data_IF_949587485323
#
_entry.id   IF_949587485323
#
_cell.length_a   1.000
_cell.length_b   1.000
_cell.length_c   1.000
_cell.angle_alpha   90.00
_cell.angle_beta   90.00
_cell.angle_gamma   90.00
#
_symmetry.space_group_name_H-M   'P 1'
#
loop_
_entity.id
_entity.type
_entity.pdbx_description
1 polymer ?
#
# COMPACT_ATOMS: atom_id res chain seq x y z
N UNK A 1 12.05 -16.65 19.52
CA UNK A 1 13.06 -15.52 19.29
C UNK A 1 13.84 -14.65 18.03
N UNK A 2 13.81 -15.71 16.91
CA UNK A 2 14.60 -14.91 15.67
C UNK A 2 13.34 -14.01 15.06
N UNK A 3 12.15 -14.40 14.88
CA UNK A 3 11.37 -13.26 14.82
C UNK A 3 11.26 -11.94 14.96
N UNK A 4 11.84 -11.59 16.37
CA UNK A 4 11.99 -10.84 17.08
C UNK A 4 13.23 -9.81 16.45
N UNK A 5 14.10 -10.48 16.15
CA UNK A 5 14.80 -10.17 15.17
C UNK A 5 14.73 -9.80 13.85
N UNK A 6 13.83 -10.53 12.98
CA UNK A 6 13.07 -9.63 11.85
C UNK A 6 11.99 -8.62 11.79
N UNK A 7 11.25 -8.52 12.78
CA UNK A 7 10.08 -7.92 12.81
C UNK A 7 10.69 -6.43 13.54
N UNK A 8 11.26 -6.42 14.66
CA UNK A 8 11.72 -5.18 15.31
C UNK A 8 13.25 -4.17 14.27
N UNK A 9 13.57 -5.37 13.85
CA UNK A 9 14.96 -4.42 12.82
C UNK A 9 15.26 -4.82 11.39
N UNK A 10 14.86 -6.10 11.13
CA UNK A 10 15.23 -6.12 9.68
C UNK A 10 14.33 -5.73 8.33
N UNK A 11 13.26 -5.88 9.03
CA UNK A 11 11.92 -5.36 7.73
C UNK A 11 12.11 -3.58 8.05
N UNK A 12 11.76 -2.81 9.52
CA UNK A 12 12.16 -1.21 9.31
C UNK A 12 13.22 -1.29 8.80
N UNK A 13 14.38 -2.00 8.89
CA UNK A 13 15.54 -1.48 7.97
C UNK A 13 15.76 -1.96 6.22
N UNK A 14 14.78 -2.74 6.06
CA UNK A 14 14.86 -3.09 4.56
C UNK A 14 13.59 -1.79 4.21
N UNK A 15 12.84 -1.26 5.07
CA UNK A 15 11.66 0.42 4.83
C UNK A 15 12.61 0.71 4.23
N UNK A 16 13.42 1.49 5.53
CA UNK A 16 14.69 2.42 5.30
C UNK A 16 15.60 2.58 3.99
N UNK A 17 15.77 1.27 3.76
CA UNK A 17 16.39 0.83 2.10
C UNK A 17 15.73 1.13 1.59
N UNK A 18 14.02 0.97 1.27
CA UNK A 18 13.30 1.17 0.33
C UNK A 18 13.27 3.20 0.28
N UNK A 19 13.26 3.21 1.68
CA UNK A 19 13.12 4.80 1.63
C UNK A 19 14.11 5.66 0.97
N UNK A 20 15.67 5.21 0.94
CA UNK A 20 16.55 5.99 0.58
C UNK A 20 16.76 5.95 -0.58
N UNK A 21 16.82 4.36 -1.41
CA UNK A 21 15.85 4.34 -2.84
C UNK A 21 15.61 4.86 -3.84
N UNK A 22 13.90 5.42 -3.11
CA UNK A 22 12.85 6.15 -3.59
C UNK A 22 13.47 7.55 -4.28
N UNK A 23 12.59 7.56 -5.23
CA UNK A 23 12.73 8.84 -5.85
C UNK A 23 12.51 10.17 -5.52
N UNK A 24 13.50 11.18 -5.68
CA UNK A 24 13.07 12.70 -4.97
C UNK A 24 11.94 12.89 -4.65
N UNK A 25 11.46 12.98 -5.77
CA UNK A 25 9.82 13.32 -5.75
C UNK A 25 8.99 12.99 -4.36
N UNK A 26 8.89 11.63 -4.51
CA UNK A 26 8.15 10.64 -3.69
C UNK A 26 8.31 10.54 -2.57
N UNK A 27 9.87 11.06 -1.83
CA UNK A 27 10.33 10.82 -0.72
C UNK A 27 9.44 11.13 0.39
N UNK A 28 8.71 12.06 0.42
CA UNK A 28 7.71 12.80 1.61
C UNK A 28 6.76 12.18 1.70
N UNK A 29 6.03 11.61 0.92
CA UNK A 29 4.33 10.44 0.92
C UNK A 29 5.12 8.81 1.33
N UNK A 30 6.36 8.38 0.18
CA UNK A 30 6.82 7.30 0.80
C UNK A 30 7.57 7.18 2.40
N UNK A 31 7.99 8.40 2.72
CA UNK A 31 8.65 8.29 4.03
C UNK A 31 7.69 8.39 4.75
N UNK A 32 6.60 8.80 4.71
CA UNK A 32 5.46 8.57 5.34
C UNK A 32 5.08 7.32 6.01
N UNK A 33 4.86 6.59 4.93
CA UNK A 33 3.94 5.31 4.51
C UNK A 33 4.87 4.41 4.89
N UNK A 34 6.43 4.57 4.96
CA UNK A 34 7.71 3.15 5.29
C UNK A 34 7.74 3.97 6.87
N UNK A 35 7.98 4.86 7.28
CA UNK A 35 7.76 4.87 8.77
C UNK A 35 6.61 4.57 9.16
N UNK A 36 5.09 4.34 8.97
CA UNK A 36 4.13 3.81 9.39
C UNK A 36 4.28 2.71 9.60
N UNK A 37 4.24 1.71 8.61
CA UNK A 37 4.26 0.17 8.25
C UNK A 37 5.72 -0.29 9.01
N UNK A 38 6.82 0.43 9.48
CA UNK A 38 7.80 0.01 9.49
C UNK A 38 7.28 0.02 10.81
N UNK A 39 7.02 1.02 11.79
CA UNK A 39 6.37 1.39 13.02
C UNK A 39 5.51 0.15 13.54
N UNK A 40 4.80 -0.19 12.50
CA UNK A 40 3.48 -1.14 13.42
C UNK A 40 4.65 -2.56 12.59
N UNK A 41 5.04 -2.93 12.80
CA UNK A 41 6.11 -4.31 12.17
C UNK A 41 6.84 -4.01 13.52
N UNK A 42 7.59 -2.83 13.63
CA UNK A 42 8.16 -3.20 15.46
C UNK A 42 7.48 -3.25 16.31
N UNK A 43 6.55 -2.54 16.13
CA UNK A 43 5.54 -2.40 17.89
C UNK A 43 4.72 -3.88 18.32
N UNK A 44 4.10 -4.56 16.57
CA UNK A 44 3.14 -5.12 16.93
C UNK A 44 3.98 -6.28 16.54
N UNK A 45 4.64 -6.48 15.64
CA UNK A 45 4.98 -7.40 14.93
C UNK A 45 4.18 -8.19 13.12
N UNK A 46 3.22 -7.00 13.48
CA UNK A 46 2.41 -7.24 11.57
C UNK A 46 3.29 -6.62 10.48
N UNK A 47 3.37 -7.44 9.77
CA UNK A 47 4.30 -7.12 8.06
C UNK A 47 4.01 -7.32 7.20
N UNK A 48 2.95 -7.33 7.08
CA UNK A 48 2.23 -7.64 5.82
C UNK A 48 1.42 -6.09 5.52
N UNK A 49 1.26 -5.42 6.13
CA UNK A 49 1.19 -4.15 4.79
C UNK A 49 2.76 -3.34 4.74
N UNK A 50 3.78 -3.81 5.35
CA UNK A 50 5.17 -3.49 4.79
C UNK A 50 5.42 -4.68 3.31
N UNK A 51 5.28 -5.95 3.88
CA UNK A 51 5.46 -6.77 2.88
C UNK A 51 4.64 -6.66 1.28
N UNK A 52 3.39 -6.10 1.33
CA UNK A 52 2.71 -5.86 0.37
C UNK A 52 3.34 -4.94 -0.55
N UNK A 53 3.62 -3.93 -0.22
CA UNK A 53 4.36 -2.81 -0.74
C UNK A 53 5.25 -3.44 -1.82
N UNK A 54 6.09 -4.23 -2.03
CA UNK A 54 7.32 -5.04 -2.74
C UNK A 54 7.28 -6.30 -2.65
N UNK A 55 6.03 -6.91 -2.61
CA UNK A 55 5.59 -8.57 -2.73
C UNK A 55 5.49 -8.99 -3.90
N UNK A 56 4.93 -8.09 -4.45
CA UNK A 56 4.40 -8.49 -6.22
C UNK A 56 5.39 -7.41 -6.86
N UNK A 57 6.04 -6.25 -6.95
CA UNK A 57 6.64 -5.92 -7.72
C UNK A 57 8.07 -5.98 -7.51
N UNK A 58 8.99 -6.45 -6.47
CA UNK A 58 10.04 -7.08 -6.25
C UNK A 58 10.05 -8.36 -5.50
N UNK A 59 9.89 -9.75 -6.30
CA UNK A 59 9.78 -10.65 -5.78
C UNK A 59 10.90 -10.89 -4.76
N UNK A 60 12.57 -10.70 -5.66
CA UNK A 60 13.53 -10.94 -5.15
C UNK A 60 13.60 -10.55 -3.92
N UNK A 61 13.53 -9.46 -3.81
CA UNK A 61 13.36 -8.87 -2.36
C UNK A 61 12.63 -9.24 -1.05
N UNK A 62 10.88 -10.29 -1.68
CA UNK A 62 10.74 -10.72 -0.58
C UNK A 62 11.31 -12.13 -0.65
N UNK A 63 11.37 -12.95 -1.59
CA UNK A 63 12.70 -14.05 -1.17
C UNK A 63 14.12 -14.01 -0.72
N UNK A 64 14.99 -12.97 -0.32
CA UNK A 64 15.52 -12.11 0.22
C UNK A 64 15.25 -12.05 2.22
N UNK A 65 14.15 -11.49 1.85
CA UNK A 65 13.22 -11.47 3.29
C UNK A 65 13.14 -12.67 3.97
N UNK A 66 12.74 -13.74 3.10
CA UNK A 66 12.60 -15.19 3.49
C UNK A 66 13.52 -15.85 4.21
N UNK A 67 14.76 -15.78 3.35
CA UNK A 67 15.99 -16.22 3.45
C UNK A 67 16.57 -15.64 4.69
N UNK A 68 16.67 -14.39 5.11
CA UNK A 68 17.33 -13.90 5.95
C UNK A 68 16.44 -14.07 7.38
N UNK A 69 14.90 -13.93 7.43
CA UNK A 69 14.19 -14.61 8.52
C UNK A 69 14.74 -16.31 8.64
N UNK A 70 14.75 -16.88 8.19
CA UNK A 70 15.32 -18.28 8.48
C UNK A 70 16.99 -18.35 8.90
N UNK A 71 17.75 -17.79 8.55
CA UNK A 71 18.47 -17.38 8.80
C UNK A 71 18.72 -16.51 10.52
N UNK A 72 17.78 -15.60 10.84
CA UNK A 72 17.50 -15.14 11.87
C UNK A 72 17.33 -15.96 12.76
N UNK A 73 16.45 -16.43 12.63
CA UNK A 73 15.73 -18.00 13.30
C UNK A 73 17.06 -19.06 13.79
N UNK A 74 17.95 -19.30 12.51
CA UNK A 74 18.83 -20.40 12.93
C UNK A 74 19.84 -19.54 13.66
N UNK A 75 20.18 -18.62 13.92
CA UNK A 75 21.04 -17.56 14.92
C UNK A 75 20.77 -17.48 16.58
N UNK A 76 19.33 -17.11 16.14
CA UNK A 76 18.92 -16.76 17.24
C UNK A 76 18.68 -18.55 17.99
N UNK A 77 18.53 -19.62 17.57
CA UNK A 77 18.56 -21.40 17.89
C UNK A 77 20.64 -21.34 18.45
N UNK A 78 21.45 -20.60 17.83
CA UNK A 78 22.77 -21.23 17.89
C UNK A 78 23.51 -20.12 19.45
N UNK A 79 22.59 -19.06 19.04
CA UNK A 79 23.07 -18.21 20.30
C UNK A 79 22.18 -18.54 21.53
N UNK A 80 21.41 -19.58 22.01
CA UNK A 80 20.65 -20.12 22.76
C UNK A 80 19.71 -19.10 23.39
N UNK A 81 18.86 -18.11 22.27
CA UNK A 81 17.74 -17.02 22.85
C UNK A 81 16.71 -17.66 22.52
N UNK A 82 16.01 -17.90 23.91
CA UNK A 82 14.39 -18.69 23.47
C UNK A 82 13.47 -17.48 24.34
N UNK A 83 12.83 -16.63 23.14
CA UNK A 83 11.88 -15.90 23.36
C UNK A 83 10.70 -16.42 22.80
N UNK A 84 9.85 -16.62 23.69
CA UNK A 84 8.14 -16.78 22.80
C UNK A 84 7.48 -15.29 22.80
N UNK A 85 6.69 -15.53 21.76
CA UNK A 85 5.50 -14.26 21.90
C UNK A 85 4.56 -14.87 21.43
N UNK A 86 3.42 -13.55 21.95
CA UNK A 86 1.86 -14.81 21.90
C UNK A 86 1.07 -14.41 20.63
N UNK A 87 1.50 -13.52 19.53
CA UNK A 87 0.92 -12.75 18.73
C UNK A 87 2.16 -12.79 17.49
N UNK A 88 2.94 -11.65 17.19
CA UNK A 88 3.53 -11.77 16.23
C UNK A 88 5.34 -11.21 16.84
N UNK A 89 6.00 -11.12 17.80
CA UNK A 89 6.87 -11.35 17.91
C UNK A 89 7.38 -9.69 17.87
N UNK A 90 6.43 -8.75 18.07
CA UNK A 90 6.79 -7.26 18.30
C UNK A 90 7.31 -6.60 19.47
N UNK A 91 7.58 -5.62 19.57
CA UNK A 91 8.29 -4.89 20.75
C UNK A 91 6.82 -5.37 21.84
N UNK A 92 5.90 -5.11 21.79
CA UNK A 92 4.83 -5.42 23.21
C UNK A 92 5.00 -6.96 23.48
N UNK A 93 5.32 -8.15 22.67
CA UNK A 93 5.44 -9.61 23.11
C UNK A 93 6.78 -9.51 23.46
N UNK A 94 8.03 -9.03 23.15
CA UNK A 94 9.24 -8.62 23.65
C UNK A 94 9.18 -8.20 24.98
N UNK A 95 8.21 -7.18 25.85
CA UNK A 95 8.51 -6.82 26.61
C UNK A 95 7.56 -7.36 27.65
N UNK A 96 6.47 -7.92 27.54
CA UNK A 96 5.82 -8.51 28.26
C UNK A 96 6.16 -9.92 28.62
N UNK A 97 6.65 -10.72 27.79
CA UNK A 97 7.42 -12.10 27.57
C UNK A 97 8.47 -11.90 28.31
N UNK A 98 9.17 -10.76 28.65
CA UNK A 98 10.62 -10.74 28.81
C UNK A 98 11.36 -11.49 30.17
N UNK A 99 10.68 -11.41 31.17
CA UNK A 99 10.62 -12.85 32.77
C UNK A 99 10.48 -13.86 31.75
N UNK A 100 10.16 -14.14 30.93
CA UNK A 100 10.22 -15.94 30.92
C UNK A 100 11.51 -16.56 30.04
N UNK A 101 11.93 -15.06 29.16
CA UNK A 101 13.08 -15.48 28.19
C UNK A 101 14.14 -15.97 28.65
N UNK A 102 15.33 -16.73 27.52
CA UNK A 102 16.60 -16.85 28.65
C UNK A 102 16.99 -16.40 27.11
N UNK A 103 18.32 -15.52 27.85
CA UNK A 103 18.67 -14.65 26.83
C UNK A 103 18.18 -13.54 25.91
N UNK A 104 17.04 -12.58 26.59
CA UNK A 104 16.49 -12.21 25.77
C UNK A 104 17.31 -10.69 25.17
N UNK A 105 18.11 -10.47 26.12
CA UNK A 105 19.11 -9.14 25.55
C UNK A 105 20.12 -9.40 24.41
N UNK A 106 20.02 -10.32 24.31
CA UNK A 106 21.16 -10.66 22.93
C UNK A 106 19.84 -10.61 21.99
N UNK A 107 18.82 -10.30 21.42
CA UNK A 107 18.20 -10.27 20.48
C UNK A 107 18.43 -8.68 19.98
N UNK A 108 18.93 -7.75 20.91
CA UNK A 108 19.08 -6.07 20.88
C UNK A 108 20.51 -6.29 19.85
N UNK A 109 21.49 -6.68 20.15
CA UNK A 109 22.69 -6.58 19.18
C UNK A 109 22.45 -8.00 17.97
N UNK A 110 21.71 -8.93 18.31
CA UNK A 110 21.63 -9.48 16.63
C UNK A 110 20.27 -8.93 15.94
N UNK A 111 19.48 -8.71 16.40
CA UNK A 111 18.83 -7.49 15.78
C UNK A 111 19.44 -6.33 14.99
N UNK A 112 20.52 -5.85 15.87
CA UNK A 112 21.35 -4.52 14.71
C UNK A 112 22.28 -5.13 13.40
N UNK A 113 22.82 -6.33 14.04
CA UNK A 113 23.45 -6.84 12.88
C UNK A 113 22.06 -7.28 11.88
N UNK A 114 21.11 -7.84 12.04
CA UNK A 114 20.58 -8.49 11.04
C UNK A 114 19.90 -6.94 10.43
N UNK A 115 19.43 -5.82 11.47
CA UNK A 115 19.15 -4.57 10.77
C UNK A 115 20.04 -4.04 9.59
N UNK A 116 21.13 -4.13 9.87
CA UNK A 116 22.34 -3.79 9.07
C UNK A 116 22.55 -4.61 7.37
N UNK A 117 22.33 -5.88 7.78
CA UNK A 117 22.44 -6.79 6.32
C UNK A 117 21.11 -6.90 5.87
N UNK A 118 19.97 -6.46 6.76
CA UNK A 118 18.27 -6.30 6.07
C UNK A 118 19.19 -5.04 4.75
N UNK A 119 19.63 -3.87 5.49
CA UNK A 119 19.95 -2.59 4.46
C UNK A 119 20.64 -2.66 3.75
N UNK A 120 21.44 -2.91 3.58
CA UNK A 120 22.73 -3.23 2.96
C UNK A 120 22.05 -4.00 1.19
N UNK A 121 21.64 -5.36 1.52
CA UNK A 121 21.17 -6.41 0.58
C UNK A 121 20.31 -5.75 -0.17
N UNK A 122 19.02 -5.26 1.14
CA UNK A 122 17.64 -4.69 -0.07
C UNK A 122 18.25 -3.81 -0.72
N UNK A 123 19.30 -3.08 -0.11
CA UNK A 123 19.74 -1.51 -0.86
C UNK A 123 20.26 -1.80 -2.08
N UNK A 124 21.12 -2.69 -2.52
CA UNK A 124 22.15 -3.33 -3.24
C UNK A 124 20.85 -4.07 -4.42
N UNK A 125 19.84 -4.96 -4.14
CA UNK A 125 19.14 -5.66 -4.54
C UNK A 125 18.25 -4.89 -5.36
N UNK A 126 17.54 -3.72 -4.67
CA UNK A 126 16.66 -2.45 -4.88
C UNK A 126 17.61 -2.04 -6.71
N UNK A 127 18.71 -1.60 -5.78
CA UNK A 127 19.68 -0.66 -7.24
C UNK A 127 19.88 -1.56 -8.21
N UNK A 128 20.35 -2.79 -8.04
CA UNK A 128 20.45 -3.93 -8.90
C UNK A 128 19.68 -3.78 -9.94
N UNK A 129 18.28 -4.40 -9.83
CA UNK A 129 17.25 -4.56 -10.27
C UNK A 129 16.22 -3.47 -11.09
N UNK A 130 16.84 -1.95 -10.50
CA UNK A 130 15.92 -1.15 -10.49
C UNK A 130 14.52 -1.01 -10.16
N UNK A 131 14.09 -1.71 -8.95
CA UNK A 131 12.84 -1.79 -8.54
C UNK A 131 12.33 -0.41 -8.01
N UNK A 132 11.36 -0.29 -8.89
CA UNK A 132 10.12 0.83 -7.94
C UNK A 132 9.11 0.61 -7.40
N UNK A 133 9.55 0.68 -6.22
CA UNK A 133 8.28 -0.09 -4.79
C UNK A 133 7.16 1.43 -5.23
N UNK A 134 7.41 2.44 -5.28
CA UNK A 134 6.37 3.66 -5.30
C UNK A 134 6.56 4.11 -6.88
N UNK A 135 6.05 3.23 -8.07
CA UNK A 135 5.90 3.32 -9.22
C UNK A 135 4.85 4.66 -9.24
N UNK A 136 5.49 5.42 -10.45
CA UNK A 136 3.97 6.16 -10.62
C UNK A 136 2.85 5.03 -10.63
N UNK A 137 2.17 5.54 -9.92
CA UNK A 137 0.63 5.36 -9.65
C UNK A 137 0.73 6.50 -11.37
N UNK A 138 -0.10 6.14 -12.30
CA UNK A 138 -0.90 7.17 -13.40
C UNK A 138 -1.92 7.54 -12.68
N UNK A 139 -1.75 7.56 -10.97
CA UNK A 139 -2.63 9.48 -10.27
C UNK A 139 -0.93 10.19 -10.42
N UNK A 140 -0.40 10.58 -11.78
CA UNK A 140 -0.20 11.91 -11.28
C UNK A 140 -1.30 12.86 -11.29
N UNK A 141 -1.36 13.28 -10.63
CA UNK A 141 -1.98 14.46 -10.23
C UNK A 141 -1.61 15.65 -11.07
N UNK A 142 -1.80 15.23 -12.44
CA UNK A 142 -2.44 16.38 -13.48
C UNK A 142 -3.54 16.99 -13.01
N UNK A 143 -2.93 17.94 -12.54
CA UNK A 143 -3.85 19.62 -12.57
C UNK A 143 -5.18 20.30 -13.63
N UNK A 144 -4.47 19.43 -14.73
CA UNK A 144 -5.33 19.29 -16.31
C UNK A 144 -6.25 18.75 -15.56
N UNK A 145 -7.77 19.03 -15.86
CA UNK A 145 -8.89 18.75 -16.06
C UNK A 145 -9.18 17.45 -16.96
N UNK A 146 -8.95 16.09 -16.83
CA UNK A 146 -9.42 15.04 -17.78
C UNK A 146 -10.08 15.28 -18.36
N UNK A 147 -10.10 15.38 -20.16
CA UNK A 147 -10.99 15.20 -21.04
C UNK A 147 -12.20 14.68 -20.77
N UNK A 148 -11.57 13.16 -20.42
CA UNK A 148 -12.59 12.13 -19.85
C UNK A 148 -13.44 12.82 -18.57
N UNK A 149 -13.26 13.20 -17.67
CA UNK A 149 -13.90 13.84 -16.65
C UNK A 149 -14.78 14.92 -17.48
N UNK A 150 -14.69 15.64 -18.02
CA UNK A 150 -15.22 16.67 -18.52
C UNK A 150 -16.17 15.71 -19.99
N UNK A 151 -15.87 14.85 -20.49
CA UNK A 151 -16.96 14.34 -21.04
C UNK A 151 -17.79 13.23 -20.71
N UNK A 152 -17.14 12.80 -19.06
CA UNK A 152 -18.67 12.05 -18.41
C UNK A 152 -19.67 13.29 -17.61
N UNK A 153 -19.12 14.84 -17.15
CA UNK A 153 -19.70 15.17 -16.60
C UNK A 153 -20.60 16.05 -17.77
N UNK A 154 -20.50 16.08 -19.22
CA UNK A 154 -21.16 16.27 -20.46
C UNK A 154 -22.31 15.46 -20.20
N UNK A 155 -21.76 14.07 -20.16
CA UNK A 155 -22.98 13.37 -20.43
C UNK A 155 -24.53 13.23 -19.73
N UNK A 156 -23.39 13.28 -18.50
CA UNK A 156 -24.17 13.32 -17.23
C UNK A 156 -25.28 14.34 -16.64
N UNK A 157 -25.66 15.52 -18.05
CA UNK A 157 -26.25 16.61 -17.63
C UNK A 157 -24.94 18.01 -17.11
N UNK A 158 -24.13 17.82 -16.76
CA UNK A 158 -23.49 18.73 -16.73
C UNK A 158 -23.12 18.69 -15.32
N UNK A 159 -21.73 19.65 -14.70
CA UNK A 159 -22.21 19.90 -13.43
C UNK A 159 -23.39 20.46 -12.13
N UNK A 160 -23.91 20.89 -12.62
CA UNK A 160 -25.19 21.24 -12.31
C UNK A 160 -26.30 20.33 -12.09
N UNK A 161 -26.07 19.05 -12.64
CA UNK A 161 -26.97 18.23 -12.34
C UNK A 161 -26.44 17.52 -11.08
N UNK A 162 -24.99 17.43 -10.70
CA UNK A 162 -24.46 16.14 -9.95
C UNK A 162 -24.57 16.52 -8.94
N UNK A 163 -24.94 16.15 -7.75
CA UNK A 163 -25.19 16.22 -6.26
C UNK A 163 -23.83 15.89 -5.49
N UNK A 164 -23.83 13.99 -5.88
CA UNK A 164 -22.82 13.34 -5.31
C UNK A 164 -22.31 12.18 -6.43
N UNK A 165 -21.30 11.98 -6.16
CA UNK A 165 -20.41 10.63 -7.12
C UNK A 165 -19.71 9.78 -6.12
N UNK A 166 -19.79 8.50 -6.30
CA UNK A 166 -19.40 7.42 -5.66
C UNK A 166 -19.15 6.38 -6.61
N UNK A 167 -18.34 5.56 -6.00
CA UNK A 167 -17.90 4.06 -7.21
C UNK A 167 -18.02 3.04 -6.06
N UNK A 168 -18.01 2.04 -6.98
CA UNK A 168 -17.95 0.52 -6.35
C UNK A 168 -16.79 -0.03 -7.40
N UNK A 169 -16.51 -1.36 -7.09
CA UNK A 169 -15.28 -1.99 -7.95
C UNK A 169 -15.63 -1.56 -9.70
N UNK A 170 -16.86 -2.03 -9.89
CA UNK A 170 -17.13 -2.09 -11.44
C UNK A 170 -18.11 -1.10 -12.02
N UNK A 171 -18.74 0.10 -10.53
CA UNK A 171 -19.75 0.67 -11.25
C UNK A 171 -19.69 2.11 -10.51
N UNK A 172 -19.90 3.03 -10.72
CA UNK A 172 -19.91 4.63 -10.43
C UNK A 172 -21.56 4.79 -9.95
N UNK A 173 -21.87 5.15 -9.15
CA UNK A 173 -22.95 5.91 -8.83
C UNK A 173 -22.90 7.19 -8.36
N UNK A 174 -24.15 7.40 -8.80
CA UNK A 174 -23.94 9.04 -8.89
C UNK A 174 -25.76 9.15 -8.52
N UNK A 175 -25.68 10.74 -7.33
CA UNK A 175 -26.28 11.38 -7.20
C UNK A 175 -27.08 12.29 -7.93
N UNK A 176 -28.01 12.26 -9.17
CA UNK A 176 -28.03 13.57 -9.78
C UNK A 176 -29.76 14.66 -9.31
N UNK A 177 -29.68 15.64 -10.21
CA UNK A 177 -30.62 16.63 -9.45
C UNK A 177 -31.88 15.70 -10.83
N UNK A 178 -31.64 15.30 -11.99
CA UNK A 178 -32.22 14.81 -12.90
C UNK A 178 -31.76 14.07 -13.85
N UNK A 179 -32.13 12.55 -13.88
CA UNK A 179 -31.76 11.48 -14.38
C UNK A 179 -31.82 11.38 -15.77
N UNK A 180 -33.15 12.65 -16.31
CA UNK A 180 -33.67 12.23 -17.67
C UNK A 180 -32.89 13.12 -18.79
N UNK A 181 -32.17 13.72 -17.79
CA UNK A 181 -31.10 14.56 -18.95
C UNK A 181 -29.72 14.17 -18.89
N UNK A 182 -29.42 12.81 -18.67
CA UNK A 182 -28.25 11.78 -18.72
C UNK A 182 -28.24 11.24 -20.26
N UNK A 183 -27.46 11.70 -20.79
CA UNK A 183 -26.95 11.13 -22.32
C UNK A 183 -26.26 9.45 -21.91
N UNK A 184 -26.91 8.55 -22.48
CA UNK A 184 -26.67 7.23 -22.07
C UNK A 184 -25.89 6.60 -23.80
N UNK A 185 -25.99 7.24 -24.75
CA UNK A 185 -25.33 6.91 -26.08
C UNK A 185 -23.44 7.74 -25.56
N UNK A 186 -24.15 8.41 -24.87
CA UNK A 186 -22.51 9.20 -25.01
C UNK A 186 -21.81 8.69 -23.69
N UNK A 187 -22.55 8.24 -22.42
CA UNK A 187 -22.00 7.46 -21.71
C UNK A 187 -21.22 5.80 -22.39
N UNK A 188 -22.02 5.59 -22.88
CA UNK A 188 -21.47 3.82 -23.59
C UNK A 188 -20.30 4.27 -24.58
N UNK A 189 -20.64 5.92 -25.15
CA UNK A 189 -19.14 5.95 -26.48
C UNK A 189 -17.99 6.01 -25.30
N UNK A 190 -18.03 6.78 -24.42
CA UNK A 190 -17.00 6.93 -23.16
C UNK A 190 -16.56 5.91 -22.56
N UNK A 191 -17.12 4.24 -22.74
CA UNK A 191 -16.59 2.92 -22.39
C UNK A 191 -17.78 2.64 -21.35
N UNK A 192 -18.95 3.09 -21.30
CA UNK A 192 -20.01 2.12 -20.07
C UNK A 192 -20.26 0.84 -20.99
N UNK A 193 -20.22 -0.10 -20.07
CA UNK A 193 -21.05 -0.85 -20.68
C UNK A 193 -22.72 -1.09 -20.70
N UNK A 194 -22.81 -0.23 -19.72
CA UNK A 194 -24.18 -0.20 -19.11
C UNK A 194 -24.45 1.37 -18.23
N UNK A 195 -25.76 1.61 -18.72
CA UNK A 195 -26.31 3.21 -17.86
C UNK A 195 -27.36 2.72 -17.36
N UNK A 196 -27.74 2.77 -16.11
CA UNK A 196 -28.91 2.32 -15.51
C UNK A 196 -29.24 3.18 -14.17
N UNK A 197 -30.92 3.75 -14.76
CA UNK A 197 -31.43 4.80 -13.73
C UNK A 197 -32.47 4.42 -13.22
N UNK A 198 -32.20 3.77 -11.63
CA UNK A 198 -32.80 3.53 -10.53
C UNK A 198 -34.00 3.96 -10.47
N UNK A 199 -33.77 5.37 -10.31
CA UNK A 199 -34.74 6.64 -9.58
C UNK A 199 -34.56 7.85 -10.45
N UNK A 200 -35.42 8.65 -10.24
CA UNK A 200 -35.18 9.91 -11.11
C UNK A 200 -33.56 11.04 -10.72
N UNK A 201 -33.60 10.27 -9.73
CA UNK A 201 -32.29 11.16 -9.12
C UNK A 201 -31.18 10.20 -8.41
N UNK A 202 -31.14 9.45 -9.57
CA UNK A 202 -30.03 8.00 -9.05
C UNK A 202 -29.57 7.51 -10.42
N UNK A 203 -28.33 7.29 -10.69
CA UNK A 203 -27.66 7.00 -12.29
C UNK A 203 -26.54 6.30 -11.88
N UNK A 204 -26.32 4.94 -12.79
CA UNK A 204 -25.25 3.69 -12.01
C UNK A 204 -25.02 4.04 -13.57
N UNK A 205 -23.40 3.99 -13.85
CA UNK A 205 -22.65 3.53 -15.35
C UNK A 205 -21.40 2.49 -15.05
N UNK A 206 -21.87 1.36 -15.12
CA UNK A 206 -20.78 0.21 -15.87
C UNK A 206 -20.04 0.35 -16.14
N UNK A 207 -18.92 0.69 -15.79
CA UNK A 207 -17.20 0.93 -16.19
C UNK A 207 -15.92 -0.05 -16.15
N UNK A 208 -16.74 -0.95 -15.09
CA UNK A 208 -15.71 -2.21 -14.79
C UNK A 208 -14.74 -1.69 -13.99
N UNK A 209 -13.49 -2.13 -13.73
CA UNK A 209 -12.42 -1.74 -13.00
C UNK A 209 -11.82 -0.23 -12.89
N UNK A 210 -12.45 0.28 -14.17
CA UNK A 210 -12.00 2.00 -14.43
C UNK A 210 -13.26 3.02 -13.95
N UNK A 211 -14.04 2.15 -13.08
CA UNK A 211 -15.22 3.17 -11.86
C UNK A 211 -14.69 4.33 -11.05
N UNK A 212 -13.77 3.36 -10.43
CA UNK A 212 -13.19 4.25 -8.84
C UNK A 212 -12.16 5.72 -9.67
N UNK A 213 -11.25 5.02 -10.75
CA UNK A 213 -10.89 6.19 -10.88
C UNK A 213 -11.66 7.38 -12.04
N UNK A 214 -12.79 6.75 -12.71
CA UNK A 214 -13.23 7.83 -12.94
C UNK A 214 -14.49 8.98 -12.01
N UNK A 215 -14.66 8.27 -11.05
CA UNK A 215 -15.19 8.88 -9.80
C UNK A 215 -14.35 10.04 -9.21
N UNK A 216 -13.03 9.14 -9.07
CA UNK A 216 -12.41 10.53 -8.51
C UNK A 216 -12.13 11.44 -9.56
N UNK A 217 -11.62 11.35 -10.93
CA UNK A 217 -11.53 12.21 -12.11
C UNK A 217 -12.76 13.36 -12.17
N UNK A 218 -13.85 13.11 -11.44
CA UNK A 218 -15.07 13.84 -11.39
C UNK A 218 -15.32 14.76 -10.35
N UNK A 219 -14.93 13.91 -9.35
CA UNK A 219 -14.57 14.72 -8.23
C UNK A 219 -13.71 16.11 -8.06
N UNK A 220 -12.75 15.70 -8.74
CA UNK A 220 -11.54 16.34 -8.87
C UNK A 220 -12.19 17.72 -9.70
N UNK A 221 -12.97 17.54 -10.64
CA UNK A 221 -13.36 18.27 -11.96
C UNK A 221 -14.68 19.36 -11.50
N UNK A 222 -15.27 18.73 -10.75
CA UNK A 222 -16.51 19.48 -10.18
C UNK A 222 -16.31 20.49 -9.39
#
# INVERSE_FOLDING_TARGET
>A
AGFYVTMMFGLPAMALAIYVTTAKEKKKKAGAILAGVAFTSFLTGITEPLEFLFLFIAPLLFLLHALLTGLAVASAHFLDIHHGYGFSAGFIDYVINYKLATNPLLILPLGLAFAFIYFVLSYYTIKLFKYTIFSNDNTEENTEVSNEALAFIKALGGKENIISTDACITRLRMEVKDSKIVDDETCKKLGAKGVIKPTETTVQVVLGTRAEGVAELIKKAL
#
